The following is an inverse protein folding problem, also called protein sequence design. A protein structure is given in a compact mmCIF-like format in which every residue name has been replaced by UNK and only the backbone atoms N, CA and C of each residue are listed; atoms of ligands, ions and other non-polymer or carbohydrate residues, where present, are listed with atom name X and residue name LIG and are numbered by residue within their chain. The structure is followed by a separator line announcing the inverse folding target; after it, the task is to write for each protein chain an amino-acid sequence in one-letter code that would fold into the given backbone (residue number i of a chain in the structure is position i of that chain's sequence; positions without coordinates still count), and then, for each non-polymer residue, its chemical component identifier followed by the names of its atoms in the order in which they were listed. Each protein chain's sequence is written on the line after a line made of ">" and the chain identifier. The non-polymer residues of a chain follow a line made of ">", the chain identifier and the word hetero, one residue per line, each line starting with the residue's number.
data_IF_316556622381
#
_entry.id   IF_316556622381
#
_cell.length_a   1.000
_cell.length_b   1.000
_cell.length_c   1.000
_cell.angle_alpha   90.00
_cell.angle_beta   90.00
_cell.angle_gamma   90.00
#
_symmetry.space_group_name_H-M   'P 1'
#
loop_
_entity.id
_entity.type
_entity.pdbx_description
1 polymer ?
#
# COMPACT_ATOMS: atom_id res chain seq x y z
N UNK A 1 -13.46 9.44 -30.90
CA UNK A 1 -13.26 8.48 -31.00
C UNK A 1 -12.50 8.21 -29.65
N UNK A 2 -12.52 7.15 -28.81
CA UNK A 2 -11.61 6.41 -27.81
C UNK A 2 -10.38 5.76 -28.25
N UNK A 3 -9.41 5.95 -27.72
CA UNK A 3 -7.77 5.82 -27.99
C UNK A 3 -7.29 4.76 -26.80
N UNK A 4 -7.56 5.87 -25.77
CA UNK A 4 -7.03 4.54 -24.60
C UNK A 4 -8.12 4.45 -23.33
N UNK A 5 -8.38 3.20 -23.20
CA UNK A 5 -9.57 2.84 -22.54
C UNK A 5 -8.71 1.70 -21.14
N UNK A 6 -9.56 2.18 -20.48
CA UNK A 6 -9.30 1.52 -18.90
C UNK A 6 -10.07 0.30 -18.51
N UNK A 7 -9.73 -0.49 -18.27
CA UNK A 7 -10.73 -1.91 -17.80
C UNK A 7 -9.58 -2.50 -16.63
N UNK A 8 -10.77 -2.68 -15.69
CA UNK A 8 -10.65 -3.98 -14.79
C UNK A 8 -10.11 -5.37 -15.11
N UNK A 9 -9.19 -5.65 -14.26
CA UNK A 9 -8.74 -7.14 -14.95
C UNK A 9 -9.78 -8.03 -14.33
N UNK A 10 -11.08 -8.07 -13.82
CA UNK A 10 -11.80 -9.06 -13.40
C UNK A 10 -12.24 -9.95 -14.84
N UNK A 11 -12.56 -11.41 -14.29
CA UNK A 11 -12.88 -12.36 -15.52
C UNK A 11 -14.28 -11.65 -16.32
N UNK A 12 -14.88 -11.74 -15.58
CA UNK A 12 -16.42 -10.64 -16.81
C UNK A 12 -15.82 -9.66 -17.87
N UNK A 13 -15.09 -9.27 -17.69
CA UNK A 13 -14.52 -7.61 -18.47
C UNK A 13 -13.22 -8.33 -19.28
N UNK A 14 -13.07 -9.61 -19.31
CA UNK A 14 -12.08 -10.63 -20.20
C UNK A 14 -12.26 -10.06 -22.00
N UNK A 15 -13.71 -10.42 -22.14
CA UNK A 15 -13.96 -10.27 -23.76
C UNK A 15 -13.58 -8.64 -23.86
N UNK A 16 -14.25 -6.92 -23.11
CA UNK A 16 -13.93 -5.91 -23.40
C UNK A 16 -12.53 -6.03 -23.44
N UNK A 17 -11.59 -6.05 -22.62
CA UNK A 17 -10.02 -6.05 -22.46
C UNK A 17 -9.64 -6.73 -24.25
N UNK A 18 -9.74 -7.68 -24.60
CA UNK A 18 -9.32 -8.42 -26.12
C UNK A 18 -10.36 -7.50 -27.16
N UNK A 19 -11.52 -6.90 -26.73
CA UNK A 19 -11.92 -6.28 -28.07
C UNK A 19 -11.28 -4.78 -27.92
N UNK A 20 -10.59 -4.43 -27.24
CA UNK A 20 -9.87 -2.65 -26.93
C UNK A 20 -8.58 -3.47 -27.91
N UNK A 21 -8.37 -4.29 -27.38
CA UNK A 21 -6.56 -4.84 -28.38
C UNK A 21 -6.97 -5.08 -29.64
N UNK A 22 -7.96 -5.71 -30.33
CA UNK A 22 -8.33 -6.47 -31.10
C UNK A 22 -8.41 -5.11 -32.26
N UNK A 23 -8.81 -3.81 -31.49
CA UNK A 23 -9.75 -2.71 -32.04
C UNK A 23 -7.94 -1.58 -32.43
N UNK A 24 -6.83 -2.41 -31.52
CA UNK A 24 -5.67 -1.27 -31.91
C UNK A 24 -5.74 -0.08 -31.32
N UNK A 25 -6.30 -0.33 -29.80
CA UNK A 25 -6.69 0.97 -28.79
C UNK A 25 -5.18 0.71 -27.85
N UNK A 26 -5.11 1.68 -27.24
CA UNK A 26 -4.80 1.07 -25.81
C UNK A 26 -5.23 0.63 -24.52
N UNK A 27 -4.81 -0.23 -24.36
CA UNK A 27 -5.94 -0.96 -22.91
C UNK A 27 -5.09 -0.29 -21.59
N UNK A 28 -4.84 0.17 -20.97
CA UNK A 28 -4.69 0.17 -19.21
C UNK A 28 -5.42 -0.89 -18.41
N UNK A 29 -4.62 -1.34 -17.96
CA UNK A 29 -5.29 -2.39 -16.59
C UNK A 29 -4.48 -2.09 -14.84
N UNK A 30 -5.50 -1.98 -14.26
CA UNK A 30 -4.92 -2.05 -12.80
C UNK A 30 -4.21 -2.69 -12.42
N UNK A 31 -2.91 -2.50 -11.69
CA UNK A 31 -2.17 -3.62 -11.18
C UNK A 31 -3.36 -4.21 -9.71
N UNK A 32 -3.04 -5.59 -9.35
CA UNK A 32 -3.75 -5.96 -8.80
C UNK A 32 -3.68 -5.38 -7.23
N UNK A 33 -4.94 -5.03 -6.64
CA UNK A 33 -4.81 -4.46 -5.07
C UNK A 33 -3.91 -3.27 -4.84
N UNK A 34 -3.40 -2.17 -6.17
CA UNK A 34 -2.28 -1.04 -6.28
C UNK A 34 -1.35 -1.71 -5.48
N UNK A 35 -0.65 -3.05 -5.20
CA UNK A 35 0.33 -3.25 -4.88
C UNK A 35 2.38 -2.96 -5.23
N UNK A 36 1.56 -2.71 -6.49
CA UNK A 36 3.02 -2.28 -7.72
C UNK A 36 2.78 -1.70 -8.57
N UNK A 37 1.94 -0.51 -8.56
CA UNK A 37 1.88 0.41 -8.91
C UNK A 37 0.62 1.03 -9.88
N UNK A 38 -0.16 1.53 -10.07
CA UNK A 38 -1.54 2.15 -10.76
C UNK A 38 -1.96 1.17 -12.14
N UNK A 39 -1.37 1.07 -12.58
CA UNK A 39 -1.57 0.23 -14.44
C UNK A 39 -0.06 -0.17 -14.54
N UNK A 40 -1.30 -0.99 -15.52
CA UNK A 40 -0.25 -1.77 -16.34
C UNK A 40 -0.37 -1.89 -18.11
N UNK A 41 -0.03 -0.96 -18.84
CA UNK A 41 -0.21 -0.78 -20.25
C UNK A 41 -0.10 -1.81 -21.01
N UNK A 42 -1.29 -2.24 -21.54
CA UNK A 42 -0.92 -3.81 -22.45
C UNK A 42 -0.10 -3.76 -23.90
N UNK A 43 1.02 -4.57 -23.74
CA UNK A 43 1.75 -4.41 -24.73
C UNK A 43 1.78 -5.57 -25.71
N UNK A 44 0.94 -5.93 -26.80
CA UNK A 44 0.84 -6.93 -27.41
C UNK A 44 1.61 -7.27 -28.31
N UNK A 45 2.74 -8.62 -28.39
CA UNK A 45 3.59 -8.89 -28.93
C UNK A 45 3.44 -8.34 -30.60
N UNK A 46 4.30 -7.66 -31.54
CA UNK A 46 4.59 -7.65 -32.74
C UNK A 46 3.78 -8.75 -33.84
N UNK A 47 2.97 -7.98 -34.61
CA UNK A 47 1.87 -9.05 -35.46
C UNK A 47 1.10 -10.29 -34.78
N UNK A 48 0.70 -9.93 -33.67
CA UNK A 48 -0.42 -10.81 -32.60
C UNK A 48 -1.33 -11.25 -33.08
N UNK A 49 -1.68 -12.49 -33.43
CA UNK A 49 -2.95 -12.88 -34.14
C UNK A 49 -4.03 -12.54 -32.62
N UNK A 50 -5.39 -12.87 -33.20
CA UNK A 50 -6.71 -12.50 -32.15
C UNK A 50 -6.75 -13.90 -30.80
N UNK A 51 -5.50 -14.98 -31.33
CA UNK A 51 -5.28 -15.47 -30.11
C UNK A 51 -4.29 -15.31 -29.34
N UNK A 52 -3.40 -14.75 -29.74
CA UNK A 52 -2.71 -14.19 -28.69
C UNK A 52 -3.38 -13.19 -28.00
N UNK A 53 -3.84 -11.95 -28.75
CA UNK A 53 -4.86 -10.50 -28.06
C UNK A 53 -6.10 -11.15 -27.15
N UNK A 54 -6.41 -12.25 -27.09
CA UNK A 54 -7.31 -13.52 -26.25
C UNK A 54 -6.47 -13.81 -24.92
N UNK A 55 -4.99 -13.97 -24.87
CA UNK A 55 -4.19 -14.52 -24.34
C UNK A 55 -3.27 -12.93 -23.28
N UNK A 56 -3.65 -12.20 -24.51
CA UNK A 56 -2.78 -10.76 -23.12
C UNK A 56 -3.91 -10.29 -22.61
N UNK A 57 -5.32 -10.49 -22.57
CA UNK A 57 -6.36 -9.98 -21.90
C UNK A 57 -6.45 -10.80 -20.72
N UNK A 58 -6.19 -11.53 -20.38
CA UNK A 58 -6.11 -12.62 -19.66
C UNK A 58 -5.00 -11.95 -18.21
N UNK A 59 -5.65 -12.22 -17.15
CA UNK A 59 -5.18 -11.93 -15.75
C UNK A 59 -3.27 -12.22 -15.91
N UNK A 60 -3.13 -13.22 -16.47
CA UNK A 60 -1.67 -13.92 -16.66
C UNK A 60 -1.45 -13.06 -17.72
N UNK A 61 -1.72 -13.27 -18.76
CA UNK A 61 -1.27 -11.60 -19.88
C UNK A 61 -0.99 -10.42 -19.61
N UNK A 62 -1.94 -9.60 -18.56
CA UNK A 62 -1.47 -8.58 -18.22
C UNK A 62 -0.09 -8.99 -17.59
N UNK A 63 0.18 -9.61 -16.50
CA UNK A 63 1.84 -9.81 -16.22
C UNK A 63 2.54 -9.76 -17.25
N UNK A 64 2.21 -10.87 -18.14
CA UNK A 64 3.59 -11.19 -19.55
C UNK A 64 3.66 -10.45 -20.47
N UNK A 65 2.60 -9.90 -20.81
CA UNK A 65 2.10 -8.77 -21.62
C UNK A 65 1.96 -7.47 -21.66
N UNK A 66 2.75 -6.66 -20.57
CA UNK A 66 2.65 -4.82 -20.14
C UNK A 66 3.46 -4.12 -19.78
N UNK A 67 4.01 -2.94 -19.66
CA UNK A 67 4.24 -2.17 -18.90
C UNK A 67 3.95 -0.96 -18.14
N UNK A 68 4.52 -1.27 -16.72
CA UNK A 68 4.24 -0.71 -16.15
C UNK A 68 4.06 0.99 -16.25
N UNK A 69 3.01 1.34 -15.81
CA UNK A 69 2.75 2.99 -15.40
C UNK A 69 2.57 3.47 -14.09
N UNK A 70 3.73 4.34 -14.16
CA UNK A 70 4.04 5.69 -13.23
C UNK A 70 2.97 6.11 -12.97
N UNK A 71 2.74 6.98 -11.64
CA UNK A 71 2.19 8.41 -11.27
C UNK A 71 2.67 9.33 -12.19
N UNK A 72 3.95 9.49 -12.69
CA UNK A 72 4.50 10.75 -13.83
C UNK A 72 4.17 10.53 -14.82
N UNK A 73 3.51 9.24 -15.59
CA UNK A 73 3.06 9.54 -16.69
C UNK A 73 1.68 9.99 -17.28
N UNK A 74 1.80 10.97 -18.11
CA UNK A 74 0.61 12.03 -18.58
C UNK A 74 -0.33 10.91 -19.36
N UNK A 75 -0.97 9.95 -18.92
CA UNK A 75 -1.90 8.95 -20.06
C UNK A 75 -3.25 10.45 -19.22
N UNK A 76 -3.74 9.89 -20.70
CA UNK A 76 -5.42 10.30 -20.58
C UNK A 76 -5.92 9.27 -20.64
N UNK A 77 -7.05 9.00 -20.43
CA UNK A 77 -8.17 8.15 -20.34
C UNK A 77 -9.33 8.38 -21.00
N UNK A 78 -9.54 7.93 -22.18
CA UNK A 78 -10.70 8.65 -22.73
C UNK A 78 -12.23 7.53 -22.50
N UNK A 79 -11.99 6.26 -21.62
CA UNK A 79 -13.41 5.81 -21.36
C UNK A 79 -12.78 4.75 -20.28
N UNK A 80 -13.48 4.75 -19.33
CA UNK A 80 -13.42 3.71 -18.23
C UNK A 80 -14.81 2.98 -17.87
N UNK A 81 -14.23 1.35 -18.29
CA UNK A 81 -14.90 0.33 -18.16
C UNK A 81 -14.79 -0.20 -16.68
N UNK A 82 -15.62 -0.23 -15.90
CA UNK A 82 -16.06 -0.59 -14.75
C UNK A 82 -16.71 -1.93 -14.09
N UNK A 83 -15.92 -2.52 -13.40
CA UNK A 83 -16.77 -3.86 -12.90
C UNK A 83 -18.25 -3.79 -11.56
N UNK A 84 -19.46 -4.51 -11.76
CA UNK A 84 -20.19 -4.08 -11.10
C UNK A 84 -20.84 -5.25 -10.75
N UNK A 85 -21.49 -5.43 -9.20
CA UNK A 85 -22.28 -6.48 -8.80
C UNK A 85 -23.82 -6.36 -8.79
N UNK A 86 -24.06 -4.90 -8.63
CA UNK A 86 -25.37 -4.36 -8.86
C UNK A 86 -25.10 -3.21 -9.53
N UNK A 87 -26.45 -2.53 -10.19
CA UNK A 87 -26.11 -1.14 -10.67
C UNK A 87 -27.74 -0.63 -10.49
N UNK A 88 -28.35 0.64 -10.72
CA UNK A 88 -29.27 1.45 -10.66
C UNK A 88 -29.33 2.24 -11.95
N UNK A 89 -30.95 2.30 -12.81
CA UNK A 89 -30.82 2.96 -13.72
C UNK A 89 -30.18 4.23 -13.64
N UNK A 90 -30.35 4.94 -12.29
CA UNK A 90 -29.80 6.40 -11.97
C UNK A 90 -28.32 6.35 -11.58
N UNK A 91 -27.63 5.16 -12.57
CA UNK A 91 -25.71 5.07 -12.36
C UNK A 91 -25.74 5.02 -11.53
N UNK A 92 -25.89 4.53 -10.29
CA UNK A 92 -25.81 3.68 -8.82
C UNK A 92 -25.07 2.50 -9.39
N UNK A 93 -23.90 2.30 -7.97
CA UNK A 93 -23.35 0.99 -8.37
C UNK A 93 -23.12 0.31 -7.21
N UNK A 94 -22.95 -0.32 -7.27
CA UNK A 94 -22.59 -1.77 -6.03
C UNK A 94 -21.34 -2.20 -6.19
N UNK A 95 -19.95 -1.92 -5.82
CA UNK A 95 -18.85 -3.48 -6.83
C UNK A 95 -18.94 -4.18 -4.98
N UNK A 96 -17.29 -4.92 -5.32
CA UNK A 96 -17.71 -6.35 -4.56
C UNK A 96 -16.99 -5.76 -3.03
N UNK A 97 -17.24 -4.65 -2.49
CA UNK A 97 -17.07 -4.41 -0.97
C UNK A 97 -15.56 -3.74 -0.76
N UNK A 98 -14.39 -4.08 -1.26
CA UNK A 98 -13.33 -3.70 -1.13
C UNK A 98 -13.05 -2.15 -1.44
N UNK A 99 -13.67 -1.34 -2.48
CA UNK A 99 -13.53 0.12 -3.09
C UNK A 99 -12.56 0.26 -3.91
N UNK A 100 -11.82 -0.68 -3.69
CA UNK A 100 -10.56 -0.60 -4.68
C UNK A 100 -11.14 0.31 -6.55
N UNK A 101 -11.91 0.09 -6.89
CA UNK A 101 -12.19 0.71 -7.93
C UNK A 101 -12.53 2.40 -8.09
N UNK A 102 -13.18 2.44 -6.62
CA UNK A 102 -13.75 3.90 -6.19
C UNK A 102 -12.32 4.57 -6.08
N UNK A 103 -11.54 4.23 -5.61
CA UNK A 103 -9.92 4.73 -5.09
C UNK A 103 -9.08 4.87 -6.56
N UNK A 104 -9.35 3.63 -7.36
CA UNK A 104 -8.43 3.98 -8.51
C UNK A 104 -9.16 5.06 -9.27
N UNK A 105 -10.10 5.25 -9.36
CA UNK A 105 -10.58 6.68 -10.50
C UNK A 105 -10.32 7.66 -9.50
N UNK A 106 -10.27 7.56 -8.32
CA UNK A 106 -10.12 8.90 -7.71
C UNK A 106 -9.04 9.07 -7.80
N UNK A 107 -7.63 8.14 -8.00
CA UNK A 107 -6.36 8.20 -8.45
C UNK A 107 -5.87 8.77 -9.93
N UNK A 108 -7.01 8.43 -10.36
CA UNK A 108 -7.13 8.83 -12.00
C UNK A 108 -6.60 10.41 -12.02
N UNK A 109 -7.94 10.85 -11.41
CA UNK A 109 -8.60 12.30 -11.33
C UNK A 109 -7.45 13.12 -10.33
N UNK A 110 -6.63 12.54 -9.20
CA UNK A 110 -5.79 13.28 -8.76
C UNK A 110 -4.12 13.22 -9.71
N UNK A 111 -3.96 12.61 -10.47
CA UNK A 111 -3.31 12.20 -12.11
C UNK A 111 -3.54 13.25 -13.17
N UNK A 112 -4.86 13.71 -13.35
CA UNK A 112 -5.18 14.43 -14.22
C UNK A 112 -5.30 13.52 -15.60
N UNK A 113 -5.63 12.16 -15.23
CA UNK A 113 -5.97 10.99 -16.32
C UNK A 113 -7.21 10.78 -16.32
N UNK A 114 -8.32 11.27 -15.46
CA UNK A 114 -9.58 11.63 -16.41
C UNK A 114 -10.54 12.67 -15.40
N UNK A 115 -11.53 12.95 -15.81
CA UNK A 115 -12.11 14.20 -15.70
C UNK A 115 -13.74 13.81 -15.45
N UNK A 116 -14.17 14.76 -14.95
CA UNK A 116 -16.32 14.57 -15.00
C UNK A 116 -16.38 14.15 -16.39
N UNK A 117 -16.04 14.45 -16.84
CA UNK A 117 -16.26 14.27 -18.69
C UNK A 117 -16.04 13.43 -19.46
N UNK A 118 -15.45 12.48 -18.51
CA UNK A 118 -14.71 11.06 -18.68
C UNK A 118 -15.76 9.66 -18.71
N UNK A 119 -15.96 9.37 -20.16
CA UNK A 119 -17.34 8.33 -19.64
C UNK A 119 -17.03 7.39 -18.77
N UNK A 120 -17.72 6.67 -18.08
CA UNK A 120 -17.34 5.54 -17.17
C UNK A 120 -18.83 4.04 -17.67
N UNK A 121 -18.16 3.22 -17.89
CA UNK A 121 -19.57 2.31 -18.28
C UNK A 121 -19.30 1.03 -17.65
N UNK A 122 -20.30 0.55 -17.47
CA UNK A 122 -20.51 -0.68 -16.95
C UNK A 122 -20.74 -1.98 -17.84
N UNK A 123 -20.58 -3.04 -17.46
CA UNK A 123 -21.61 -4.41 -18.71
C UNK A 123 -21.67 -5.09 -17.35
N UNK A 124 -23.65 -5.56 -17.62
CA UNK A 124 -23.71 -6.10 -16.54
C UNK A 124 -25.16 -7.08 -17.35
N UNK A 125 -25.29 -8.47 -16.47
CA UNK A 125 -26.19 -8.96 -16.71
C UNK A 125 -27.66 -7.85 -16.49
N UNK A 126 -28.89 -8.65 -17.09
CA UNK A 126 -30.33 -7.62 -16.91
C UNK A 126 -30.48 -7.72 -15.03
N UNK A 127 -30.08 -9.08 -14.94
CA UNK A 127 -30.90 -8.82 -13.58
C UNK A 127 -29.99 -8.41 -12.42
N UNK A 128 -28.77 -7.81 -12.94
CA UNK A 128 -28.04 -6.62 -11.87
C UNK A 128 -28.35 -5.28 -11.87
N UNK A 129 -29.61 -5.06 -13.40
CA UNK A 129 -30.12 -3.73 -12.73
C UNK A 129 -31.17 -3.49 -11.95
N UNK A 130 -31.04 -3.12 -10.39
CA UNK A 130 -31.86 -3.44 -10.07
C UNK A 130 -32.12 -2.07 -8.92
N UNK A 131 -33.29 -1.50 -8.25
CA UNK A 131 -33.42 -0.44 -7.85
C UNK A 131 -32.06 -0.07 -6.29
N UNK A 132 -31.17 0.55 -6.12
CA UNK A 132 -30.06 0.71 -5.28
C UNK A 132 -30.79 2.09 -4.16
N UNK A 133 -31.09 1.57 -2.50
CA UNK A 133 -31.13 2.68 -2.30
C UNK A 133 -29.94 4.01 -1.58
N UNK A 134 -30.18 5.37 -1.86
CA UNK A 134 -29.01 6.35 -1.82
C UNK A 134 -28.19 6.11 -0.79
N UNK A 135 -28.97 5.07 0.66
CA UNK A 135 -28.52 5.47 1.80
C UNK A 135 -27.11 4.54 1.68
N UNK A 136 -27.14 3.74 0.68
CA UNK A 136 -25.59 3.08 0.38
C UNK A 136 -24.55 3.38 -0.21
N UNK A 137 -24.87 5.05 -0.61
CA UNK A 137 -23.81 5.46 -1.38
C UNK A 137 -22.93 6.63 -0.69
N UNK A 138 -21.95 6.75 -1.46
CA UNK A 138 -20.82 7.68 -0.32
C UNK A 138 -20.27 8.46 -1.49
N UNK A 139 -19.98 9.76 -0.84
CA UNK A 139 -19.21 10.72 -1.92
C UNK A 139 -17.85 10.06 -3.15
N UNK A 140 -17.23 9.04 -2.28
CA UNK A 140 -16.05 8.56 -2.75
C UNK A 140 -16.62 7.50 -3.82
N UNK A 141 -17.52 7.38 -4.10
CA UNK A 141 -18.50 5.88 -4.90
C UNK A 141 -18.32 6.41 -6.19
N UNK A 142 -17.95 5.35 -6.83
CA UNK A 142 -17.81 5.71 -8.84
C UNK A 142 -19.08 5.55 -9.18
N UNK A 143 -19.94 6.88 -9.85
CA UNK A 143 -21.25 6.55 -10.74
C UNK A 143 -20.72 6.04 -12.08
N UNK A 144 -21.36 5.60 -12.69
CA UNK A 144 -21.81 5.17 -13.82
C UNK A 144 -22.08 6.19 -15.07
N UNK A 145 -22.27 6.02 -16.38
CA UNK A 145 -22.99 7.01 -17.32
C UNK A 145 -23.41 5.81 -18.13
N UNK A 146 -23.07 4.97 -18.36
CA UNK A 146 -23.75 4.07 -18.99
C UNK A 146 -23.50 2.31 -18.72
N UNK A 147 -24.99 2.25 -18.92
CA UNK A 147 -24.88 0.59 -18.40
C UNK A 147 -25.18 0.02 -19.48
N UNK A 148 -24.65 -1.15 -20.16
CA UNK A 148 -24.57 -2.14 -20.97
C UNK A 148 -25.06 -3.67 -20.79
N UNK A 149 -26.62 -4.24 -21.16
CA UNK A 149 -27.04 -5.54 -20.68
C UNK A 149 -26.89 -6.21 -21.71
N UNK A 150 -27.21 -7.53 -22.07
CA UNK A 150 -28.05 -8.28 -23.51
C UNK A 150 -28.63 -7.47 -24.34
N UNK A 151 -29.74 -7.25 -23.29
CA UNK A 151 -30.91 -6.65 -23.77
C UNK A 151 -30.99 -5.25 -24.78
N UNK A 152 -30.09 -4.29 -24.08
CA UNK A 152 -30.09 -3.16 -23.78
C UNK A 152 -29.07 -2.13 -23.40
N UNK A 153 -28.87 -0.97 -23.75
CA UNK A 153 -27.91 0.04 -23.58
C UNK A 153 -28.97 0.87 -22.83
N UNK A 154 -28.46 1.43 -21.09
CA UNK A 154 -28.72 2.55 -20.76
C UNK A 154 -28.27 3.85 -20.33
N UNK A 155 -28.49 4.97 -20.62
CA UNK A 155 -27.80 6.34 -20.78
C UNK A 155 -28.27 6.87 -19.31
N UNK A 156 -28.01 6.71 -17.81
CA UNK A 156 -27.90 7.01 -16.68
C UNK A 156 -28.63 8.62 -16.37
N UNK A 157 -27.78 8.93 -17.02
CA UNK A 157 -28.52 10.68 -16.47
C UNK A 157 -27.85 11.15 -15.22
N UNK A 158 -26.80 10.46 -14.80
CA UNK A 158 -27.02 10.67 -13.27
C UNK A 158 -25.83 12.01 -12.76
N UNK A 159 -27.21 12.22 -12.04
CA UNK A 159 -26.90 14.04 -11.16
C UNK A 159 -26.08 13.64 -10.46
N UNK A 160 -25.47 12.78 -9.63
CA UNK A 160 -23.93 12.38 -8.46
C UNK A 160 -22.85 12.63 -9.15
N UNK A 161 -22.51 13.69 -9.03
CA UNK A 161 -20.88 13.92 -9.59
C UNK A 161 -20.24 12.61 -9.32
N UNK A 162 -18.95 12.36 -9.99
CA UNK A 162 -18.11 11.22 -10.11
C UNK A 162 -17.02 11.77 -9.01
N UNK A 163 -15.94 11.14 -8.30
CA UNK A 163 -15.37 11.77 -7.64
C UNK A 163 -14.22 12.54 -7.95
N UNK A 164 -14.22 13.32 -6.71
CA UNK A 164 -13.34 14.60 -8.10
C UNK A 164 -11.77 14.39 -7.35
N UNK A 165 -11.73 13.08 -6.85
CA UNK A 165 -9.99 13.07 -5.87
C UNK A 165 -10.14 12.01 -4.90
N UNK A 166 -9.18 11.62 -4.35
CA UNK A 166 -8.72 10.98 -3.11
C UNK A 166 -9.46 11.93 -1.91
N UNK A 167 -10.34 10.93 -1.04
CA UNK A 167 -10.84 11.47 0.10
C UNK A 167 -10.08 11.03 1.34
N UNK A 168 -8.99 11.03 1.49
CA UNK A 168 -8.04 11.07 2.50
C UNK A 168 -8.67 11.06 3.76
N UNK A 169 -9.80 11.73 3.94
CA UNK A 169 -10.17 11.14 5.38
C UNK A 169 -10.92 9.83 5.54
N UNK A 170 -10.96 8.89 4.33
CA UNK A 170 -11.35 7.55 4.09
C UNK A 170 -10.11 6.83 4.32
N UNK A 171 -9.34 7.30 4.14
CA UNK A 171 -8.30 6.15 3.77
C UNK A 171 -7.17 5.91 5.21
N UNK A 172 -7.83 5.01 5.35
CA UNK A 172 -6.70 4.49 7.31
C UNK A 172 -4.92 4.40 6.65
N UNK A 173 -4.45 4.22 7.96
CA UNK A 173 -3.10 4.14 7.81
C UNK A 173 -2.84 2.50 7.55
N UNK A 174 -3.62 1.42 7.90
CA UNK A 174 -3.75 0.26 6.95
C UNK A 174 -3.46 0.34 5.91
N UNK A 175 -4.81 0.90 5.25
CA UNK A 175 -5.07 1.06 3.99
C UNK A 175 -3.34 1.47 3.27
N UNK A 176 -2.41 2.78 3.29
CA UNK A 176 -1.47 2.93 3.38
C UNK A 176 -0.64 2.58 3.16
N UNK A 177 -0.75 0.82 4.50
CA UNK A 177 0.63 -0.20 4.38
C UNK A 177 0.24 -1.07 3.19
N UNK A 178 -1.25 -1.25 3.00
CA UNK A 178 -1.05 -2.00 1.83
C UNK A 178 -0.80 -1.68 0.63
N UNK A 179 -1.20 -0.18 0.02
CA UNK A 179 -0.88 0.43 -1.01
C UNK A 179 0.18 1.43 -1.18
N UNK A 180 0.68 0.98 -1.22
CA UNK A 180 2.38 2.00 -1.30
C UNK A 180 2.17 3.13 -2.22
N UNK A 181 1.56 3.32 -3.65
CA UNK A 181 1.16 4.26 -4.20
C UNK A 181 0.32 5.34 -3.46
N UNK A 182 -0.40 5.41 -2.98
CA UNK A 182 -0.66 5.87 -2.02
C UNK A 182 -0.01 7.20 -0.91
N UNK A 183 1.08 6.54 -0.67
CA UNK A 183 1.80 7.25 -0.17
C UNK A 183 2.53 8.84 -1.22
N UNK A 184 3.08 8.01 -2.42
CA UNK A 184 3.47 9.53 -2.82
C UNK A 184 2.38 10.30 -3.57
N UNK A 185 1.10 9.83 -3.62
CA UNK A 185 -0.07 10.87 -4.06
C UNK A 185 0.02 11.62 -2.86
N UNK A 186 0.02 10.89 -1.54
CA UNK A 186 -0.31 11.82 -0.60
C UNK A 186 0.85 12.87 0.09
N UNK A 187 2.11 12.62 -0.22
CA UNK A 187 3.34 13.21 -0.51
C UNK A 187 2.95 14.49 -1.26
N UNK A 188 2.16 14.23 -2.38
CA UNK A 188 2.34 15.24 -3.86
C UNK A 188 1.04 16.12 -3.43
N UNK A 189 0.18 15.32 -2.69
CA UNK A 189 -1.08 16.47 -2.53
C UNK A 189 -0.89 17.28 -1.36
N UNK A 190 -0.51 16.93 -0.34
CA UNK A 190 0.15 17.49 0.63
C UNK A 190 0.97 19.15 -0.10
N UNK A 191 1.89 18.44 -0.23
CA UNK A 191 3.12 19.76 -0.98
C UNK A 191 2.00 20.85 -2.07
N UNK A 192 0.86 20.12 -2.64
CA UNK A 192 -0.35 20.80 -3.42
C UNK A 192 -0.97 21.67 -2.45
N UNK A 193 -0.84 21.67 -1.18
CA UNK A 193 -1.41 22.39 -0.39
C UNK A 193 -2.68 21.55 0.05
N UNK A 194 -3.12 20.40 -0.36
CA UNK A 194 -4.67 19.77 -0.18
C UNK A 194 -4.66 19.47 1.59
N UNK A 195 -5.98 19.10 1.92
CA UNK A 195 -5.86 18.19 3.14
C UNK A 195 -5.58 16.92 2.57
N UNK A 196 -5.12 16.08 3.43
CA UNK A 196 -4.43 14.75 3.76
C UNK A 196 -4.76 13.94 4.81
N UNK A 197 -5.19 14.67 5.38
CA UNK A 197 -5.79 13.99 6.81
C UNK A 197 -6.31 12.94 7.03
N UNK A 198 -5.71 11.81 7.12
CA UNK A 198 -6.19 10.11 7.31
C UNK A 198 -7.00 9.96 7.94
N UNK A 199 -8.11 9.08 7.67
CA UNK A 199 -8.99 8.74 8.93
C UNK A 199 -8.62 8.55 10.22
N UNK A 200 -7.81 7.47 10.63
CA UNK A 200 -7.63 7.69 11.94
C UNK A 200 -6.88 8.39 12.94
N UNK A 201 -6.85 9.82 12.34
CA UNK A 201 -6.49 10.85 12.80
C UNK A 201 -7.62 12.09 13.42
N UNK A 202 -8.55 11.04 12.77
CA UNK A 202 -9.80 12.47 12.74
C UNK A 202 -10.68 11.43 13.78
N UNK A 203 -10.09 10.35 14.15
CA UNK A 203 -10.86 9.87 14.98
C UNK A 203 -10.27 9.65 16.62
N UNK A 204 -9.10 10.38 16.70
CA UNK A 204 -8.77 10.51 17.77
C UNK A 204 -9.31 11.88 18.50
N UNK A 205 -9.74 11.89 19.58
CA UNK A 205 -10.49 12.85 20.08
C UNK A 205 -9.60 14.28 20.44
N UNK A 206 -10.28 15.46 20.13
CA UNK A 206 -9.07 16.40 20.87
C UNK A 206 -8.80 16.82 22.11
N UNK A 207 -8.15 15.68 23.03
CA UNK A 207 -7.90 15.93 24.00
C UNK A 207 -6.61 15.68 24.23
N UNK A 208 -5.74 15.18 23.78
CA UNK A 208 -3.85 14.45 24.23
C UNK A 208 -3.25 14.88 23.89
N UNK A 209 -3.27 16.56 23.85
CA UNK A 209 -2.69 18.16 23.32
C UNK A 209 -2.06 18.61 24.38
N UNK A 210 -3.14 18.67 25.52
CA UNK A 210 -3.09 19.72 26.35
C UNK A 210 -2.75 19.37 27.70
N UNK A 211 -1.04 18.41 27.72
CA UNK A 211 -0.39 18.49 29.03
C UNK A 211 0.89 17.57 29.02
N UNK A 212 1.49 18.68 27.88
CA UNK A 212 2.96 18.96 28.07
C UNK A 212 3.21 20.51 28.05
N UNK A 213 2.64 21.66 29.28
CA UNK A 213 2.93 22.58 29.10
C UNK A 213 2.84 23.71 30.91
N UNK A 214 3.62 22.80 31.34
CA UNK A 214 3.84 23.36 32.92
C UNK A 214 4.97 22.51 33.75
N UNK A 215 6.40 22.98 33.24
CA UNK A 215 7.59 22.61 33.84
C UNK A 215 8.42 24.23 33.92
N UNK A 216 8.34 25.16 34.82
CA UNK A 216 9.26 26.37 34.75
C UNK A 216 10.70 25.84 35.12
N UNK A 217 11.55 26.67 34.41
CA UNK A 217 12.88 26.69 34.26
C UNK A 217 13.44 26.62 35.79
N UNK A 218 14.75 26.67 36.20
CA UNK A 218 15.64 27.32 36.89
C UNK A 218 16.92 27.20 36.11
N UNK A 219 17.47 28.77 36.54
CA UNK A 219 18.87 29.12 35.79
C UNK A 219 20.17 28.44 36.88
N UNK A 220 21.03 28.74 36.65
CA UNK A 220 22.06 29.56 35.87
C UNK A 220 23.79 28.55 35.94
N UNK A 221 24.91 28.96 35.07
CA UNK A 221 25.55 28.17 34.68
C UNK A 221 27.07 28.89 35.90
N UNK A 222 28.05 27.44 36.10
CA UNK A 222 29.61 28.15 35.37
C UNK A 222 30.05 27.07 34.43
N UNK A 223 30.73 27.33 33.75
CA UNK A 223 32.03 27.31 33.12
C UNK A 223 33.13 26.63 33.56
N UNK A 224 33.26 25.55 33.21
CA UNK A 224 35.00 24.89 33.52
C UNK A 224 35.21 23.64 32.38
N UNK A 225 36.75 24.68 31.69
CA UNK A 225 37.83 23.80 30.96
C UNK A 225 37.50 22.49 29.65
N UNK A 226 38.49 22.67 29.02
CA UNK A 226 38.87 21.86 28.44
C UNK A 226 39.03 20.46 28.62
N UNK A 227 38.39 19.32 28.57
CA UNK A 227 39.12 17.95 28.82
C UNK A 227 38.75 17.08 27.32
N UNK A 228 39.44 16.81 26.79
CA UNK A 228 39.16 15.67 25.75
C UNK A 228 38.91 14.15 26.50
N UNK A 229 37.85 13.71 26.10
CA UNK A 229 37.54 12.18 26.42
C UNK A 229 36.64 11.51 25.94
N UNK A 230 37.09 10.74 25.10
CA UNK A 230 36.60 9.83 23.56
C UNK A 230 35.57 8.74 24.30
N UNK A 231 34.63 8.75 23.34
CA UNK A 231 33.23 7.45 23.34
C UNK A 231 32.26 7.38 23.94
N UNK A 232 31.13 6.90 23.31
CA UNK A 232 29.64 6.63 23.66
C UNK A 232 28.91 6.54 24.88
N UNK A 233 28.08 7.28 24.88
CA UNK A 233 26.44 6.54 25.19
C UNK A 233 25.81 7.51 24.19
N UNK A 234 25.25 6.98 23.33
CA UNK A 234 24.51 7.65 22.64
C UNK A 234 23.30 6.12 22.80
N UNK A 235 21.83 6.44 23.27
CA UNK A 235 21.02 5.07 23.25
C UNK A 235 20.69 4.65 22.13
N UNK A 236 20.83 3.09 22.05
CA UNK A 236 20.79 2.71 21.02
C UNK A 236 19.09 2.57 20.46
N UNK A 237 18.79 2.53 19.36
CA UNK A 237 17.23 2.58 18.67
C UNK A 237 17.11 1.28 18.46
N UNK A 238 18.16 0.48 18.77
CA UNK A 238 17.56 -1.30 18.23
C UNK A 238 17.71 -1.70 19.50
N UNK A 239 16.50 -2.62 19.23
CA UNK A 239 16.50 -3.72 20.36
C UNK A 239 16.49 -5.06 19.37
N UNK A 240 17.11 -6.38 20.01
CA UNK A 240 17.25 -7.64 19.69
C UNK A 240 16.86 -8.45 20.52
N UNK A 241 16.23 -9.49 19.55
CA UNK A 241 15.23 -10.92 20.24
C UNK A 241 15.61 -11.79 20.02
N UNK A 242 16.82 -12.99 21.13
CA UNK A 242 16.92 -13.89 20.52
C UNK A 242 16.10 -15.14 22.09
N UNK A 243 16.56 -16.26 21.70
CA UNK A 243 15.88 -17.56 22.22
C UNK A 243 15.00 -18.16 21.81
N UNK A 244 14.53 -17.69 20.44
CA UNK A 244 13.33 -17.99 19.96
C UNK A 244 13.40 -19.65 19.79
N UNK A 245 12.14 -20.53 19.95
CA UNK A 245 12.04 -21.73 19.44
C UNK A 245 12.75 -22.57 18.17
N UNK A 246 12.55 -23.36 17.50
CA UNK A 246 13.78 -24.04 16.51
C UNK A 246 12.70 -23.76 15.62
N UNK A 247 11.99 -23.73 15.55
CA UNK A 247 10.23 -23.79 14.21
C UNK A 247 9.98 -22.66 14.20
N UNK A 248 10.65 -21.73 15.02
CA UNK A 248 9.62 -20.02 14.77
C UNK A 248 9.50 -19.34 13.55
N UNK A 249 8.00 -18.43 13.35
CA UNK A 249 8.62 -18.19 12.43
C UNK A 249 7.75 -16.31 12.55
N UNK A 250 8.95 -15.89 11.18
CA UNK A 250 8.79 -14.59 11.43
C UNK A 250 7.36 -13.53 11.76
N UNK A 251 6.30 -14.56 11.31
CA UNK A 251 5.07 -14.19 11.00
C UNK A 251 4.37 -14.24 12.82
N UNK A 252 4.57 -15.27 13.29
CA UNK A 252 4.32 -15.19 15.04
C UNK A 252 4.98 -14.19 15.55
N UNK A 253 6.20 -13.73 15.19
CA UNK A 253 7.28 -12.88 16.22
C UNK A 253 6.63 -11.42 16.01
N UNK A 254 6.09 -11.61 14.80
CA UNK A 254 5.33 -10.43 14.17
C UNK A 254 4.07 -9.80 14.90
N UNK A 255 3.25 -11.48 15.06
CA UNK A 255 1.87 -11.06 15.61
C UNK A 255 1.94 -10.89 17.14
N UNK A 256 2.98 -11.38 17.83
CA UNK A 256 3.07 -11.34 19.18
C UNK A 256 3.20 -9.95 19.13
N UNK A 257 4.64 -9.39 18.62
CA UNK A 257 5.34 -7.29 18.82
C UNK A 257 3.80 -7.02 18.53
N UNK A 258 3.03 -7.57 17.62
CA UNK A 258 1.63 -6.39 17.35
C UNK A 258 0.89 -6.41 18.58
N UNK A 259 0.90 -7.26 19.26
CA UNK A 259 -0.60 -7.91 20.38
C UNK A 259 0.41 -7.15 21.40
N UNK A 260 1.17 -7.05 21.59
CA UNK A 260 1.99 -6.11 22.98
C UNK A 260 2.45 -4.67 22.64
N UNK A 261 1.94 -4.27 21.59
CA UNK A 261 2.13 -2.97 21.05
C UNK A 261 3.72 -2.03 21.25
N UNK A 262 4.70 -3.46 20.55
CA UNK A 262 5.87 -3.06 19.86
C UNK A 262 6.41 -3.65 19.27
N UNK A 263 5.57 -3.41 18.17
CA UNK A 263 5.85 -3.23 16.93
C UNK A 263 6.99 -1.91 16.12
N UNK A 264 8.03 -2.57 15.61
CA UNK A 264 9.31 -2.00 15.39
C UNK A 264 8.65 -1.41 13.93
N UNK A 265 9.35 -0.07 13.64
CA UNK A 265 9.19 0.46 12.40
C UNK A 265 9.86 -0.36 11.47
N UNK A 266 11.52 -1.56 11.97
CA UNK A 266 11.88 -2.31 10.85
C UNK A 266 11.92 -2.97 11.73
N UNK A 267 11.78 -4.65 10.75
CA UNK A 267 12.23 -6.02 11.81
C UNK A 267 12.89 -6.39 10.73
N UNK A 268 14.36 -7.06 11.15
CA UNK A 268 14.89 -7.72 10.65
C UNK A 268 15.26 -9.19 11.49
N UNK A 269 14.77 -9.98 10.43
CA UNK A 269 14.90 -12.05 10.32
C UNK A 269 16.10 -12.50 10.58
N UNK A 270 16.62 -12.92 11.39
CA UNK A 270 17.78 -13.67 11.06
C UNK A 270 17.59 -15.31 11.13
N UNK A 271 16.45 -15.76 11.73
CA UNK A 271 16.20 -16.74 11.79
C UNK A 271 16.28 -17.17 13.31
N UNK A 272 15.75 -18.55 14.02
CA UNK A 272 15.37 -19.09 15.41
C UNK A 272 16.54 -18.98 16.15
N UNK A 273 17.78 -19.54 15.76
CA UNK A 273 18.88 -19.51 16.28
C UNK A 273 19.36 -17.97 16.46
N UNK A 274 19.65 -17.11 15.58
CA UNK A 274 20.46 -15.69 15.15
C UNK A 274 19.60 -14.78 16.04
N UNK A 275 17.96 -14.82 15.80
CA UNK A 275 17.48 -13.92 16.62
C UNK A 275 16.70 -13.20 15.61
N UNK A 276 16.30 -11.38 15.97
CA UNK A 276 15.75 -10.68 14.88
C UNK A 276 16.39 -9.33 15.85
N UNK A 277 16.19 -8.32 15.04
CA UNK A 277 16.31 -7.33 15.36
C UNK A 277 15.68 -5.83 15.01
N UNK A 278 14.66 -5.78 15.60
CA UNK A 278 13.80 -4.65 15.95
C UNK A 278 14.40 -3.11 16.23
N UNK A 279 13.76 -2.19 14.86
CA UNK A 279 14.29 -1.25 14.70
C UNK A 279 13.42 0.20 14.96
N UNK A 280 13.59 0.59 16.13
CA UNK A 280 12.37 1.81 16.88
C UNK A 280 13.08 3.06 16.12
N UNK A 281 12.16 4.00 15.94
CA UNK A 281 12.19 5.58 15.28
C UNK A 281 13.39 6.56 16.44
N UNK A 282 13.29 5.87 17.35
CA UNK A 282 13.84 7.14 18.87
C UNK A 282 14.20 5.54 19.37
N UNK A 283 15.42 5.99 20.87
CA UNK A 283 16.13 5.16 21.68
C UNK A 283 14.33 5.33 22.81
N UNK A 284 13.95 5.77 22.68
CA UNK A 284 13.01 6.05 24.28
C UNK A 284 11.71 4.65 23.56
N UNK A 285 11.07 5.36 22.47
CA UNK A 285 10.33 3.75 21.98
C UNK A 285 11.39 2.60 22.06
N UNK A 286 12.20 2.20 21.52
CA UNK A 286 13.09 1.09 22.21
C UNK A 286 13.72 0.25 23.23
N UNK A 287 13.41 1.59 24.36
CA UNK A 287 13.08 1.14 25.78
C UNK A 287 11.72 1.07 26.25
N UNK A 288 10.99 1.46 25.70
CA UNK A 288 9.30 1.25 25.71
C UNK A 288 9.06 -0.19 25.32
N UNK A 289 9.45 -0.81 24.16
CA UNK A 289 9.41 -1.81 23.72
C UNK A 289 9.91 -3.02 24.43
N UNK A 290 11.53 -2.74 24.88
CA UNK A 290 11.95 -3.44 26.30
C UNK A 290 10.91 -3.82 27.08
N UNK A 291 10.57 -3.13 27.78
CA UNK A 291 9.36 -3.07 28.94
C UNK A 291 8.63 -4.05 29.00
N UNK A 292 7.63 -3.49 27.48
CA UNK A 292 6.58 -4.66 26.98
C UNK A 292 6.99 -6.07 26.67
N UNK A 293 8.19 -6.18 26.43
CA UNK A 293 8.35 -7.41 25.98
C UNK A 293 9.55 -8.47 26.89
N UNK A 294 9.71 -7.52 28.34
CA UNK A 294 10.06 -8.33 28.96
C UNK A 294 9.28 -9.72 29.62
N UNK A 295 10.08 -11.07 29.78
CA UNK A 295 8.96 -12.15 30.21
C UNK A 295 8.00 -12.92 28.94
N UNK A 296 8.13 -11.81 27.59
CA UNK A 296 7.37 -12.44 26.46
C UNK A 296 7.55 -13.86 25.77
N UNK A 297 7.03 -15.05 25.87
CA UNK A 297 7.00 -16.52 25.32
C UNK A 297 6.48 -16.33 24.02
N UNK A 298 7.25 -17.13 23.43
CA UNK A 298 6.88 -17.50 22.04
C UNK A 298 7.30 -18.86 22.32
N UNK A 299 5.67 -19.53 21.96
CA UNK A 299 5.50 -21.19 22.27
C UNK A 299 6.18 -21.13 23.43
N UNK A 300 7.19 -22.28 23.69
CA UNK A 300 7.43 -22.89 25.50
C UNK A 300 8.52 -22.00 25.75
N UNK A 301 9.52 -21.18 24.88
CA UNK A 301 10.35 -20.41 25.04
C UNK A 301 10.44 -18.99 25.59
N UNK A 302 11.23 -18.57 26.58
CA UNK A 302 10.79 -17.42 26.67
C UNK A 302 11.35 -16.82 26.29
N UNK A 303 11.45 -15.47 25.27
CA UNK A 303 12.48 -14.87 24.71
C UNK A 303 13.30 -13.82 25.10
N UNK A 304 15.08 -13.78 24.76
CA UNK A 304 15.66 -12.55 25.09
C UNK A 304 15.53 -11.32 24.32
N UNK A 305 15.48 -10.19 25.23
CA UNK A 305 15.17 -9.13 24.66
C UNK A 305 15.98 -8.20 25.23
N UNK A 306 17.15 -7.38 24.48
CA UNK A 306 18.36 -6.51 25.01
C UNK A 306 18.14 -5.48 24.34
N UNK A 307 18.52 -4.34 24.31
CA UNK A 307 19.58 -3.67 23.32
C UNK A 307 20.73 -3.96 22.41
N UNK A 308 20.27 -3.81 21.16
CA UNK A 308 21.57 -4.21 20.94
C UNK A 308 22.59 -3.08 20.60
N UNK A 309 23.73 -4.25 21.35
CA UNK A 309 25.27 -3.51 21.05
C UNK A 309 25.86 -3.40 19.78
N UNK A 310 26.13 -2.59 19.36
CA UNK A 310 27.21 -2.04 18.17
C UNK A 310 28.34 -3.07 17.75
N UNK A 311 28.16 -4.01 17.20
CA UNK A 311 29.51 -4.94 17.03
C UNK A 311 30.57 -3.74 15.95
N UNK A 312 31.57 -3.03 16.51
CA UNK A 312 32.49 -2.13 15.42
C UNK A 312 33.09 -3.21 14.48
N UNK A 313 33.86 -2.62 13.54
CA UNK A 313 33.68 -3.04 11.78
C UNK A 313 35.39 -3.14 12.35
N UNK A 314 36.59 -3.81 12.59
CA UNK A 314 37.73 -4.04 12.38
C UNK A 314 38.67 -5.66 12.71
N UNK A 315 38.60 -5.89 11.75
CA UNK A 315 39.77 -7.46 11.74
C UNK A 315 40.70 -6.64 12.31
N UNK A 316 42.69 -7.69 12.44
CA UNK A 316 43.11 -8.22 11.42
C UNK A 316 43.64 -9.70 11.61
N UNK A 317 44.12 -10.30 10.83
CA UNK A 317 45.22 -11.67 10.51
C UNK A 317 45.67 -12.20 11.87
N UNK A 318 45.67 -13.30 12.04
CA UNK A 318 47.11 -13.60 12.88
C UNK A 318 46.80 -15.72 12.98
N UNK A 319 47.39 -15.98 11.61
CA UNK A 319 47.65 -17.80 12.03
C UNK A 319 48.46 -18.18 12.11
N UNK A 320 48.33 -19.41 12.13
CA UNK A 320 49.04 -20.45 12.57
C UNK A 320 49.45 -21.26 14.02
N UNK A 321 49.20 -22.12 13.98
CA UNK A 321 49.74 -23.92 14.48
C UNK A 321 49.01 -24.96 13.99
N UNK A 322 49.62 -26.23 13.24
CA UNK A 322 50.21 -26.84 12.24
C UNK A 322 50.15 -27.70 11.27
N UNK A 323 50.86 -27.95 10.89
CA UNK A 323 51.03 -28.70 9.52
C UNK A 323 51.59 -29.87 10.38
N UNK A 324 51.53 -31.03 9.78
CA UNK A 324 52.38 -31.65 8.11
C UNK A 324 51.29 -32.83 7.16
N UNK A 325 51.19 -32.87 6.06
CA UNK A 325 51.61 -33.36 5.35
C UNK A 325 51.49 -35.31 4.93
N UNK A 326 51.93 -35.50 3.92
CA UNK A 326 51.57 -35.73 2.40
C UNK A 326 50.48 -37.15 2.31
N UNK A 327 49.74 -37.35 1.53
CA UNK A 327 49.49 -38.84 0.42
C UNK A 327 49.24 -38.20 -1.06
N UNK A 328 50.05 -38.41 -2.09
CA UNK A 328 49.44 -38.82 -2.88
C UNK A 328 48.51 -39.61 -3.58
#
# INVERSE_FOLDING_TARGET
>A
MARTIKVNPDAPQKNARFLVLNSKKTLLVPTPRLRTGLFNKITPPPGATKDVLRKCATSQGVKNYSTPVGLDSRVLVDLVVVGSVAVSEKGWRIGKGEGYADLEYSMMVSMGAVSQGTPVVTIVHDCQVVDIPETLLEDHDLTVDYILTPTRVITTGCERPKPTGIVWSKISCEMMGKMPVLRSLHCREEQAGKDVTLRDKRQSPPGARAALSTVRSPRELPSLESGSLQGDDVPSSTVYVGNLPRDARVSELKRALSARGAAPSRLTWQGPQRGAFLHYRDPAEAWQAISRLQGFCLGANTARVALARRQGASGPAGGRAGEPHPDP
#
